data_IF_862605565093
#
_entry.id   IF_862605565093
#
_cell.length_a   1.000
_cell.length_b   1.000
_cell.length_c   1.000
_cell.angle_alpha   90.00
_cell.angle_beta   90.00
_cell.angle_gamma   90.00
#
_symmetry.space_group_name_H-M   'P 1'
#
loop_
_entity.id
_entity.type
_entity.pdbx_description
1 polymer ?
#
# COMPACT_ATOMS: atom_id res chain seq x y z
N UNK A 1 -7.22 -10.16 -42.66
CA UNK A 1 -6.04 -10.26 -41.41
C UNK A 1 -5.86 -11.84 -40.71
N UNK A 2 -4.62 -11.89 -41.49
CA UNK A 2 -3.63 -13.32 -40.46
C UNK A 2 -3.94 -13.27 -38.88
N UNK A 3 -4.64 -13.81 -38.87
CA UNK A 3 -4.03 -14.14 -36.94
C UNK A 3 -2.81 -14.91 -36.73
N UNK A 4 -2.00 -15.18 -36.57
CA UNK A 4 -0.35 -16.22 -36.20
C UNK A 4 -0.57 -16.01 -34.85
N UNK A 5 -1.46 -16.18 -34.21
CA UNK A 5 -1.39 -16.76 -32.86
C UNK A 5 -1.78 -18.01 -32.72
N UNK A 6 -1.03 -19.00 -32.50
CA UNK A 6 -1.07 -20.32 -32.63
C UNK A 6 -1.00 -20.82 -31.19
N UNK A 7 -2.02 -21.54 -31.06
CA UNK A 7 -2.51 -22.05 -29.48
C UNK A 7 -2.56 -23.57 -29.59
N UNK A 8 -1.61 -24.40 -28.80
CA UNK A 8 -2.12 -25.83 -28.89
C UNK A 8 -1.80 -26.38 -27.29
N UNK A 9 -2.38 -27.12 -27.17
CA UNK A 9 -2.68 -28.15 -25.86
C UNK A 9 -2.12 -29.49 -26.05
N UNK A 10 -1.01 -30.03 -24.95
CA UNK A 10 -0.99 -31.54 -25.49
C UNK A 10 -0.62 -32.10 -23.92
N UNK A 11 -0.64 -33.19 -23.51
CA UNK A 11 -0.58 -34.10 -22.59
C UNK A 11 0.59 -35.34 -22.56
N UNK A 12 1.75 -35.29 -21.34
CA UNK A 12 2.04 -36.55 -21.70
C UNK A 12 2.67 -36.92 -19.85
N UNK A 13 3.97 -37.60 -19.51
CA UNK A 13 4.10 -38.53 -18.44
C UNK A 13 5.62 -38.22 -18.39
N UNK A 14 6.24 -37.88 -17.21
CA UNK A 14 7.65 -37.99 -17.15
C UNK A 14 8.05 -39.27 -16.05
N UNK A 15 8.78 -40.12 -16.30
CA UNK A 15 8.66 -41.50 -15.32
C UNK A 15 9.46 -40.85 -14.06
N UNK A 16 8.88 -41.68 -12.92
CA UNK A 16 9.55 -41.33 -11.77
C UNK A 16 10.61 -41.46 -11.29
N UNK A 17 11.94 -41.33 -11.50
CA UNK A 17 13.41 -41.82 -11.13
C UNK A 17 13.42 -42.88 -10.31
N UNK A 18 12.81 -43.06 -9.17
CA UNK A 18 12.60 -44.30 -7.98
C UNK A 18 11.75 -45.37 -8.11
N UNK A 19 11.15 -44.92 -9.02
CA UNK A 19 9.84 -45.96 -9.77
C UNK A 19 9.45 -45.56 -11.10
N UNK A 20 10.55 -46.21 -11.81
CA UNK A 20 10.06 -46.25 -13.46
C UNK A 20 8.71 -46.65 -14.09
N UNK A 21 8.35 -47.77 -13.03
CA UNK A 21 6.60 -48.09 -13.86
C UNK A 21 5.25 -46.73 -13.27
N UNK A 22 5.88 -45.81 -12.85
CA UNK A 22 4.64 -44.79 -12.21
C UNK A 22 5.42 -43.73 -13.32
N UNK A 23 4.70 -42.64 -13.50
CA UNK A 23 4.97 -41.50 -14.01
C UNK A 23 3.95 -40.24 -14.00
N UNK A 24 4.79 -39.24 -13.31
CA UNK A 24 3.77 -37.75 -13.47
C UNK A 24 2.94 -37.35 -14.77
N UNK A 25 2.33 -36.72 -14.62
CA UNK A 25 1.24 -36.18 -15.59
C UNK A 25 1.37 -34.76 -15.98
N UNK A 26 2.01 -34.38 -16.94
CA UNK A 26 1.82 -32.91 -17.49
C UNK A 26 1.02 -32.43 -18.81
N UNK A 27 0.63 -31.24 -18.54
CA UNK A 27 0.37 -30.34 -19.60
C UNK A 27 1.34 -29.60 -20.15
N UNK A 28 1.48 -29.86 -21.45
CA UNK A 28 2.47 -28.81 -21.84
C UNK A 28 1.55 -27.65 -23.22
N UNK A 29 1.93 -26.32 -23.51
CA UNK A 29 1.18 -25.60 -23.73
C UNK A 29 1.78 -24.73 -24.57
N UNK A 30 1.45 -24.29 -25.98
CA UNK A 30 2.30 -23.92 -26.70
C UNK A 30 1.78 -22.91 -26.89
N UNK A 31 2.57 -21.77 -27.19
CA UNK A 31 2.00 -19.78 -27.48
C UNK A 31 2.92 -19.82 -28.64
N UNK A 32 2.51 -19.44 -30.18
CA UNK A 32 3.52 -19.16 -30.61
C UNK A 32 4.94 -20.06 -31.20
N UNK A 33 4.81 -20.61 -30.83
CA UNK A 33 5.88 -21.73 -31.25
C UNK A 33 7.15 -21.53 -29.53
N UNK A 34 6.64 -21.10 -28.76
CA UNK A 34 7.36 -21.47 -27.60
C UNK A 34 6.47 -21.86 -26.31
N UNK A 35 6.75 -22.94 -25.93
CA UNK A 35 5.99 -24.63 -25.04
C UNK A 35 6.85 -23.73 -23.61
N UNK A 36 6.02 -23.97 -22.54
CA UNK A 36 5.95 -24.66 -21.16
C UNK A 36 5.08 -25.60 -21.00
N UNK A 37 5.77 -25.92 -19.59
CA UNK A 37 4.89 -26.98 -18.98
C UNK A 37 4.18 -26.98 -17.49
N UNK A 38 3.44 -27.81 -17.13
CA UNK A 38 2.33 -27.74 -16.19
C UNK A 38 2.00 -29.16 -15.65
N UNK A 39 2.78 -29.27 -14.24
CA UNK A 39 2.40 -30.32 -13.75
C UNK A 39 1.35 -30.58 -13.21
N UNK A 40 0.65 -31.61 -13.68
CA UNK A 40 -1.02 -32.71 -12.97
C UNK A 40 -0.78 -33.23 -11.76
N UNK A 41 0.37 -33.04 -11.03
CA UNK A 41 0.65 -33.87 -9.66
C UNK A 41 -0.37 -35.20 -9.19
N UNK A 42 -0.78 -35.53 -10.73
CA UNK A 42 -0.87 -37.20 -10.89
C UNK A 42 0.12 -37.58 -11.14
N UNK A 43 0.32 -38.91 -10.24
CA UNK A 43 0.66 -39.88 -10.92
C UNK A 43 -0.01 -40.96 -11.41
N UNK A 44 0.30 -41.75 -12.37
CA UNK A 44 -0.12 -43.13 -13.33
C UNK A 44 0.72 -44.00 -13.75
N UNK A 45 0.28 -45.37 -14.10
CA UNK A 45 1.28 -46.41 -14.88
C UNK A 45 1.29 -46.22 -16.00
N UNK A 46 2.77 -46.34 -15.92
CA UNK A 46 3.21 -46.21 -17.97
C UNK A 46 2.47 -46.95 -18.52
N UNK A 47 2.71 -47.95 -18.07
CA UNK A 47 1.90 -49.37 -19.41
C UNK A 47 0.27 -48.90 -19.90
N UNK A 48 -0.39 -48.09 -19.03
CA UNK A 48 -1.72 -47.65 -19.58
C UNK A 48 -1.92 -46.58 -20.16
N UNK A 49 -0.71 -45.51 -20.11
CA UNK A 49 -0.60 -44.20 -20.89
C UNK A 49 -0.59 -44.37 -22.68
N UNK A 50 -1.53 -44.22 -23.21
CA UNK A 50 -1.61 -43.85 -24.63
C UNK A 50 -1.89 -41.91 -25.11
N UNK A 51 0.31 -41.96 -25.25
CA UNK A 51 0.44 -40.83 -25.49
C UNK A 51 -0.24 -40.16 -27.18
N UNK A 52 -0.57 -40.81 -28.27
CA UNK A 52 -1.65 -40.22 -29.26
C UNK A 52 -2.73 -40.50 -29.00
N UNK A 53 -3.23 -40.58 -27.76
CA UNK A 53 -4.84 -40.33 -27.61
C UNK A 53 -4.75 -39.10 -26.64
N UNK A 54 -3.67 -38.88 -25.98
CA UNK A 54 -3.08 -38.25 -24.70
C UNK A 54 -4.30 -38.39 -23.49
N UNK A 55 -4.19 -39.97 -23.38
CA UNK A 55 -5.33 -40.88 -22.37
C UNK A 55 -5.41 -41.45 -21.61
N UNK A 56 -5.49 -42.58 -20.61
CA UNK A 56 -5.40 -43.77 -20.01
C UNK A 56 -6.05 -45.16 -20.96
N UNK A 57 -5.27 -46.33 -21.26
CA UNK A 57 -6.38 -46.84 -21.26
C UNK A 57 -7.30 -47.70 -20.75
N UNK A 58 -8.12 -48.22 -20.88
CA UNK A 58 -9.05 -49.34 -20.10
C UNK A 58 -10.22 -48.71 -19.06
N UNK A 59 -11.00 -49.09 -18.41
CA UNK A 59 -12.22 -48.66 -18.04
C UNK A 59 -12.49 -48.57 -16.91
N UNK A 60 -11.50 -48.85 -15.84
CA UNK A 60 -11.63 -48.59 -14.79
C UNK A 60 -12.03 -47.45 -14.12
N UNK A 61 -12.40 -47.25 -12.94
CA UNK A 61 -13.05 -45.73 -12.30
C UNK A 61 -11.61 -44.95 -12.20
N UNK A 62 -10.68 -45.22 -11.96
CA UNK A 62 -9.42 -44.48 -11.75
C UNK A 62 -8.93 -43.77 -13.30
N UNK A 63 -9.18 -44.27 -14.18
CA UNK A 63 -8.68 -44.35 -15.75
C UNK A 63 -9.75 -43.49 -15.91
N UNK A 64 -11.06 -43.48 -16.04
CA UNK A 64 -12.20 -42.09 -15.89
C UNK A 64 -11.97 -40.74 -15.58
N UNK A 65 -11.56 -41.19 -14.17
CA UNK A 65 -11.70 -39.64 -13.33
C UNK A 65 -10.13 -39.10 -13.90
N UNK A 66 -8.93 -39.87 -14.35
CA UNK A 66 -8.05 -39.07 -14.93
C UNK A 66 -8.32 -38.31 -15.98
N UNK A 67 -8.85 -39.17 -16.66
CA UNK A 67 -9.14 -39.15 -18.13
C UNK A 67 -10.28 -37.65 -18.15
N UNK A 68 -11.28 -38.23 -17.14
CA UNK A 68 -11.92 -36.57 -16.97
C UNK A 68 -11.42 -35.40 -16.59
N UNK A 69 -10.35 -35.90 -15.52
CA UNK A 69 -9.52 -34.53 -15.57
C UNK A 69 -8.51 -33.91 -16.15
N UNK A 70 -7.73 -34.74 -17.35
CA UNK A 70 -7.75 -34.04 -18.76
C UNK A 70 -8.11 -33.36 -19.36
N UNK A 71 -9.18 -33.92 -19.49
CA UNK A 71 -10.68 -33.33 -20.77
C UNK A 71 -11.07 -31.79 -19.93
N UNK A 72 -11.46 -31.76 -18.38
CA UNK A 72 -11.25 -30.61 -17.86
C UNK A 72 -10.12 -29.68 -17.94
N UNK A 73 -9.16 -30.14 -17.75
CA UNK A 73 -7.59 -29.33 -17.75
C UNK A 73 -7.37 -28.21 -19.33
N UNK A 74 -7.69 -29.38 -20.45
CA UNK A 74 -7.59 -28.92 -21.49
C UNK A 74 -8.74 -27.55 -21.85
N UNK A 75 -10.19 -28.28 -21.42
CA UNK A 75 -11.35 -27.27 -21.36
C UNK A 75 -10.66 -25.30 -20.95
N UNK A 76 -10.25 -25.91 -19.68
CA UNK A 76 -9.89 -24.86 -18.24
C UNK A 76 -8.63 -23.75 -19.61
N UNK A 77 -7.62 -24.11 -19.88
CA UNK A 77 -6.69 -23.59 -20.47
C UNK A 77 -7.03 -23.47 -21.82
N UNK A 78 -8.51 -23.98 -22.30
CA UNK A 78 -8.86 -23.10 -23.62
C UNK A 78 -9.46 -21.61 -23.43
N UNK A 79 -10.02 -22.12 -22.04
CA UNK A 79 -10.98 -20.95 -21.43
C UNK A 79 -10.05 -19.34 -21.21
N UNK A 80 -8.67 -20.08 -20.55
CA UNK A 80 -8.11 -19.55 -20.05
C UNK A 80 -7.23 -18.43 -20.80
N UNK A 81 -7.36 -19.23 -22.31
CA UNK A 81 -6.53 -18.14 -23.56
C UNK A 81 -7.52 -17.63 -24.08
N UNK A 82 -8.86 -17.53 -23.55
CA UNK A 82 -9.70 -16.68 -24.69
C UNK A 82 -10.10 -15.85 -23.72
N UNK A 83 -9.87 -15.67 -22.52
CA UNK A 83 -10.27 -14.79 -21.52
C UNK A 83 -9.17 -14.06 -21.73
N UNK A 84 -7.91 -13.80 -21.71
CA UNK A 84 -6.83 -13.23 -21.85
C UNK A 84 -6.61 -12.66 -23.53
N UNK A 85 -7.30 -12.89 -24.59
CA UNK A 85 -8.05 -12.61 -25.76
C UNK A 85 -8.51 -11.17 -25.93
N UNK A 86 -9.75 -11.75 -24.75
CA UNK A 86 -10.62 -10.82 -24.75
C UNK A 86 -10.32 -9.62 -24.23
N UNK A 87 -9.15 -10.01 -22.87
CA UNK A 87 -9.43 -8.32 -22.36
C UNK A 87 -7.77 -7.72 -22.68
N UNK A 88 -7.38 -7.85 -23.75
CA UNK A 88 -6.64 -7.55 -24.86
C UNK A 88 -5.73 -7.51 -24.28
N UNK A 89 -4.84 -8.51 -23.33
CA UNK A 89 -3.98 -8.89 -22.94
C UNK A 89 -2.71 -9.70 -23.62
N UNK A 90 -1.11 -9.23 -23.50
CA UNK A 90 -0.52 -10.15 -24.35
C UNK A 90 -0.28 -11.52 -23.88
N UNK A 91 -0.94 -12.36 -24.76
CA UNK A 91 -0.79 -13.81 -25.06
C UNK A 91 0.70 -14.49 -25.20
N UNK A 92 0.97 -14.94 -24.22
CA UNK A 92 2.26 -15.91 -23.74
C UNK A 92 2.36 -17.11 -22.93
N UNK A 93 3.22 -18.27 -22.97
CA UNK A 93 3.34 -19.45 -22.24
C UNK A 93 2.85 -19.11 -20.80
N UNK A 94 3.72 -18.25 -20.26
CA UNK A 94 3.81 -17.57 -19.09
C UNK A 94 2.31 -16.81 -18.60
N UNK A 95 1.78 -15.74 -19.44
CA UNK A 95 0.52 -15.45 -19.00
C UNK A 95 -0.36 -16.65 -19.22
N UNK A 96 -0.62 -17.49 -19.67
CA UNK A 96 -1.37 -18.95 -19.61
C UNK A 96 -1.32 -19.65 -18.84
N UNK A 97 -0.23 -19.77 -18.22
CA UNK A 97 0.46 -20.76 -17.09
C UNK A 97 -0.10 -19.82 -16.16
N UNK A 98 0.30 -18.35 -15.80
CA UNK A 98 -0.29 -17.30 -14.41
C UNK A 98 -1.43 -17.68 -14.19
N UNK A 99 -2.50 -17.40 -15.59
CA UNK A 99 -4.15 -17.32 -15.25
C UNK A 99 -4.06 -18.97 -15.08
N UNK A 100 -3.78 -19.47 -15.59
CA UNK A 100 -4.58 -20.86 -15.18
C UNK A 100 -4.30 -21.81 -14.50
N UNK A 101 -3.19 -21.27 -12.88
CA UNK A 101 -2.94 -21.34 -11.67
C UNK A 101 -3.19 -20.17 -11.04
N UNK A 102 -4.02 -19.16 -11.48
CA UNK A 102 -4.81 -18.05 -10.49
C UNK A 102 -3.41 -17.03 -10.16
N UNK A 103 -2.46 -16.87 -10.86
CA UNK A 103 -1.22 -16.47 -10.16
C UNK A 103 -0.83 -15.27 -11.32
N UNK A 104 -1.96 -15.28 -12.23
CA UNK A 104 -1.54 -13.80 -13.41
C UNK A 104 -2.51 -12.26 -12.62
N UNK A 105 -3.50 -12.69 -11.45
CA UNK A 105 -3.52 -11.61 -10.42
C UNK A 105 -2.66 -11.30 -9.85
N UNK A 106 -2.08 -9.85 -9.48
CA UNK A 106 -0.57 -10.07 -8.57
C UNK A 106 -2.47 -9.48 -7.31
N UNK A 107 -2.36 -10.00 -6.69
CA UNK A 107 -3.13 -9.86 -5.37
C UNK A 107 -2.26 -9.15 -4.37
N UNK A 108 -2.32 -7.94 -4.63
CA UNK A 108 -1.83 -7.19 -3.96
C UNK A 108 -2.08 -7.52 -2.40
N UNK A 109 -1.55 -6.92 -1.49
CA UNK A 109 -1.52 -7.32 0.23
C UNK A 109 -1.97 -6.10 0.64
N UNK A 110 -2.59 -5.27 2.02
CA UNK A 110 -2.63 -4.29 2.63
C UNK A 110 -0.63 -4.24 3.16
N UNK A 111 -0.11 -5.10 3.40
CA UNK A 111 1.46 -4.64 3.64
C UNK A 111 2.07 -4.48 2.62
N UNK A 112 1.76 -5.01 1.52
CA UNK A 112 2.51 -4.57 0.31
C UNK A 112 1.81 -3.28 -0.55
N UNK A 113 1.14 -2.79 -0.04
CA UNK A 113 0.58 -1.34 -0.45
C UNK A 113 1.37 -0.25 0.81
N UNK A 114 1.54 -0.68 1.91
CA UNK A 114 1.97 0.37 2.80
C UNK A 114 3.46 0.23 2.58
N UNK A 115 4.42 -0.98 1.83
CA UNK A 115 5.55 -0.72 1.51
C UNK A 115 5.89 -0.02 0.60
N UNK A 116 5.07 -0.34 -0.87
CA UNK A 116 5.28 0.73 -2.17
C UNK A 116 4.81 1.76 -1.84
N UNK A 117 3.69 2.29 -1.08
CA UNK A 117 3.54 4.13 -0.67
C UNK A 117 5.22 4.52 0.24
N UNK A 118 5.46 3.79 1.15
CA UNK A 118 7.02 3.81 1.99
C UNK A 118 8.39 4.00 0.74
N UNK A 119 8.34 3.22 -0.16
CA UNK A 119 9.48 3.65 -1.27
C UNK A 119 9.04 4.50 -1.88
N UNK A 120 7.70 4.93 -2.27
CA UNK A 120 8.11 5.68 -3.41
C UNK A 120 7.86 7.30 -2.67
N UNK A 121 7.59 7.37 -1.72
CA UNK A 121 7.25 8.74 -0.55
C UNK A 121 8.58 8.82 0.29
N UNK A 122 9.97 8.15 0.44
CA UNK A 122 10.52 8.40 1.44
C UNK A 122 11.50 9.73 1.22
N UNK A 123 11.70 9.98 0.16
CA UNK A 123 12.40 10.87 -0.83
C UNK A 123 11.22 11.78 -0.90
N UNK A 124 10.47 12.46 -0.72
CA UNK A 124 8.78 13.06 -0.98
C UNK A 124 8.70 13.64 0.51
N UNK A 125 8.21 12.91 0.99
CA UNK A 125 7.74 13.33 2.21
C UNK A 125 8.54 13.59 3.54
N UNK A 126 8.30 14.69 3.90
CA UNK A 126 9.03 14.66 5.49
C UNK A 126 9.20 13.88 6.88
N UNK A 127 10.29 13.85 7.44
CA UNK A 127 10.42 12.75 8.43
C UNK A 127 8.93 12.73 9.08
N UNK A 128 8.87 14.15 9.79
CA UNK A 128 7.49 13.81 10.86
C UNK A 128 6.05 13.76 9.24
N UNK A 129 5.71 13.62 8.72
CA UNK A 129 4.54 13.08 8.04
C UNK A 129 4.79 11.10 7.43
N UNK A 130 6.29 11.25 7.61
CA UNK A 130 6.35 10.08 7.21
C UNK A 130 6.20 8.80 8.72
N UNK A 131 6.63 9.18 9.72
CA UNK A 131 6.39 8.54 11.20
C UNK A 131 5.18 8.96 11.10
N UNK A 132 4.00 9.64 11.15
CA UNK A 132 2.71 9.44 11.14
C UNK A 132 2.06 8.51 10.39
N UNK A 133 2.55 8.11 8.81
CA UNK A 133 2.10 6.85 8.32
C UNK A 133 2.54 5.95 8.98
N UNK A 134 3.61 5.35 9.55
CA UNK A 134 4.20 4.32 10.21
C UNK A 134 3.04 4.38 11.60
N UNK A 135 3.00 5.00 12.09
CA UNK A 135 2.15 4.87 13.35
C UNK A 135 0.80 3.99 12.98
N UNK A 136 0.56 4.69 11.81
CA UNK A 136 -0.76 4.12 11.26
C UNK A 136 -1.03 3.01 10.68
N UNK A 137 0.39 2.68 10.01
CA UNK A 137 0.55 1.22 9.69
C UNK A 137 0.72 -0.05 10.79
N UNK A 138 1.07 0.73 11.76
CA UNK A 138 1.53 -0.14 13.03
C UNK A 138 -0.05 -0.63 13.49
N UNK A 139 -0.58 0.62 13.31
CA UNK A 139 -2.37 0.19 13.93
C UNK A 139 -3.01 -0.61 13.02
N UNK A 140 -2.86 -0.63 11.87
CA UNK A 140 -3.49 -1.66 10.82
C UNK A 140 -3.11 -2.95 11.28
N UNK A 141 -1.72 -3.24 11.87
CA UNK A 141 -0.89 -4.43 11.92
C UNK A 141 -1.61 -5.23 13.14
N UNK A 142 -1.81 -4.35 13.87
CA UNK A 142 -2.53 -4.57 15.20
C UNK A 142 -3.89 -4.54 15.28
N UNK A 143 -4.68 -4.33 14.70
CA UNK A 143 -6.12 -4.34 13.77
C UNK A 143 -5.77 -5.88 13.04
N UNK A 144 -4.96 -6.05 12.59
CA UNK A 144 -5.32 -7.36 11.40
C UNK A 144 -5.17 -8.72 12.89
N UNK A 145 -4.08 -8.40 14.31
CA UNK A 145 -3.90 -9.29 14.61
C UNK A 145 -4.85 -9.97 15.66
N UNK A 146 -5.41 -8.55 16.24
CA UNK A 146 -6.68 -8.73 17.36
C UNK A 146 -7.96 -8.97 16.87
N UNK A 147 -8.16 -8.28 15.66
CA UNK A 147 -9.78 -8.76 15.01
C UNK A 147 -9.37 -10.02 14.09
N UNK A 148 -8.47 -10.09 13.17
CA UNK A 148 -8.64 -10.70 11.32
C UNK A 148 -7.59 -11.92 12.44
N UNK A 149 -6.91 -12.43 13.27
CA UNK A 149 -5.96 -13.35 13.36
C UNK A 149 -4.91 -13.54 12.35
N UNK A 150 -4.67 -12.57 11.61
CA UNK A 150 -3.32 -13.07 10.62
C UNK A 150 -2.39 -10.93 10.34
N UNK A 151 -1.66 -11.25 9.57
CA UNK A 151 -0.34 -10.48 10.25
C UNK A 151 0.03 -9.53 8.82
N UNK A 152 -1.39 -10.16 7.52
CA UNK A 152 -1.65 -9.38 6.12
C UNK A 152 -3.14 -9.62 5.85
N UNK A 153 -3.32 -9.10 4.86
CA UNK A 153 -5.37 -9.36 4.30
C UNK A 153 -4.75 -8.77 2.79
N UNK A 154 -5.40 -9.37 1.80
CA UNK A 154 -5.71 -9.25 0.39
C UNK A 154 -6.39 -7.49 0.01
N UNK A 155 -5.82 -6.99 -0.48
CA UNK A 155 -6.83 -5.53 -0.78
C UNK A 155 -7.92 -5.97 -0.86
N UNK A 156 -8.19 -6.89 -1.51
CA UNK A 156 -9.70 -6.93 -1.99
C UNK A 156 -10.46 -7.53 -1.46
N UNK A 157 -10.21 -8.00 0.20
CA UNK A 157 -11.01 -8.53 1.46
C UNK A 157 -11.10 -7.45 2.41
N UNK A 158 -10.67 -6.06 2.04
CA UNK A 158 -11.15 -4.83 2.15
C UNK A 158 -11.88 -4.49 2.23
N UNK A 159 -13.01 -4.30 2.50
CA UNK A 159 -14.50 -3.66 2.64
C UNK A 159 -14.78 -2.60 3.20
N UNK A 160 -16.18 -2.05 3.25
CA UNK A 160 -16.50 -1.03 3.87
C UNK A 160 -16.72 -1.58 5.63
N UNK A 161 -16.92 -2.57 5.75
CA UNK A 161 -16.74 -3.43 7.26
C UNK A 161 -15.85 -3.29 7.72
N UNK A 162 -14.72 -3.31 7.06
CA UNK A 162 -12.79 -3.37 7.68
C UNK A 162 -12.97 -1.74 7.59
N UNK A 163 -13.19 -1.01 7.23
CA UNK A 163 -13.05 0.45 7.50
C UNK A 163 -13.76 0.85 8.60
N UNK A 164 -15.24 0.57 8.58
CA UNK A 164 -15.69 0.91 9.98
C UNK A 164 -15.04 0.72 11.08
N UNK A 165 -14.86 -0.98 11.23
CA UNK A 165 -13.98 -2.01 12.10
C UNK A 165 -12.38 -1.49 12.45
N UNK A 166 -11.70 -0.65 11.81
CA UNK A 166 -10.21 -0.70 11.83
C UNK A 166 -10.67 1.35 12.77
N UNK A 167 -12.28 1.76 12.18
CA UNK A 167 -12.40 2.83 13.25
C UNK A 167 -12.33 2.84 14.46
N UNK A 168 -13.35 1.92 14.92
CA UNK A 168 -13.99 1.45 15.93
C UNK A 168 -12.58 0.92 16.87
N UNK A 169 -11.63 0.40 16.29
CA UNK A 169 -10.70 -0.73 16.70
C UNK A 169 -9.71 0.86 17.29
N UNK A 170 -9.87 2.19 16.60
CA UNK A 170 -8.75 3.59 17.27
C UNK A 170 -9.13 3.68 17.95
N UNK A 171 -10.93 3.64 18.41
CA UNK A 171 -11.65 4.29 19.12
C UNK A 171 -11.32 3.90 20.46
N UNK A 172 -11.12 2.81 20.60
CA UNK A 172 -10.61 1.41 21.47
C UNK A 172 -9.28 2.18 22.57
N UNK A 173 -8.57 2.60 21.46
CA UNK A 173 -6.75 2.66 21.72
C UNK A 173 -6.99 3.74 23.25
N UNK A 174 -5.62 3.88 24.13
CA UNK A 174 -5.96 4.74 24.62
C UNK A 174 -4.98 5.81 23.90
N UNK A 175 -5.18 7.11 25.19
CA UNK A 175 -4.74 8.09 24.49
C UNK A 175 -5.16 8.75 22.73
N UNK A 176 -6.21 8.14 22.13
CA UNK A 176 -6.49 8.28 20.89
C UNK A 176 -7.97 9.03 21.31
N UNK A 177 -8.11 10.64 20.70
CA UNK A 177 -9.62 11.44 20.96
C UNK A 177 -9.75 11.33 19.56
N UNK A 178 -10.67 11.60 19.05
CA UNK A 178 -11.76 11.87 18.16
C UNK A 178 -10.82 12.40 16.66
N UNK A 179 -10.10 13.49 16.90
CA UNK A 179 -9.34 14.23 15.84
C UNK A 179 -8.09 13.18 15.49
N UNK A 180 -7.33 12.60 16.78
CA UNK A 180 -6.47 11.85 16.49
C UNK A 180 -6.81 10.73 15.78
N UNK A 181 -8.21 9.69 15.98
CA UNK A 181 -8.87 8.65 14.82
C UNK A 181 -8.97 9.12 13.74
N UNK A 182 -9.48 10.40 13.62
CA UNK A 182 -9.65 11.00 12.31
C UNK A 182 -8.67 10.93 11.63
N UNK A 183 -7.12 11.47 11.89
CA UNK A 183 -5.95 11.50 11.53
C UNK A 183 -5.64 10.10 10.72
N UNK A 184 -6.00 9.27 11.73
CA UNK A 184 -5.42 7.88 10.92
C UNK A 184 -5.95 7.24 9.95
N UNK A 185 -7.94 7.77 9.96
CA UNK A 185 -8.65 7.19 9.12
C UNK A 185 -8.22 8.17 7.81
N UNK A 186 -7.73 9.30 7.78
CA UNK A 186 -7.42 10.40 6.50
C UNK A 186 -6.45 9.79 5.79
N UNK A 187 -4.82 8.82 6.60
CA UNK A 187 -4.03 8.43 5.93
C UNK A 187 -4.35 7.29 5.44
N UNK A 188 -5.72 6.23 6.35
CA UNK A 188 -5.71 4.80 5.31
C UNK A 188 -6.75 5.52 4.23
N UNK A 189 -7.41 6.40 4.19
CA UNK A 189 -8.48 6.50 3.21
C UNK A 189 -7.46 6.98 1.90
N UNK A 190 -5.80 7.61 2.10
CA UNK A 190 -5.06 8.24 1.04
C UNK A 190 -4.44 6.84 0.79
N UNK A 191 -3.87 5.77 1.30
CA UNK A 191 -3.68 4.42 1.35
C UNK A 191 -4.43 3.84 0.06
N UNK A 192 -5.66 3.50 0.52
CA UNK A 192 -6.89 2.85 -0.25
C UNK A 192 -6.83 3.73 -1.19
N UNK A 193 -6.75 4.98 -1.41
CA UNK A 193 -7.29 6.10 -2.80
C UNK A 193 -5.85 5.40 -3.85
N UNK A 194 -4.66 5.15 -3.02
CA UNK A 194 -3.26 4.96 -3.92
C UNK A 194 -3.62 3.48 -4.53
N UNK A 195 -4.01 2.81 -3.72
CA UNK A 195 -4.38 1.12 -4.23
C UNK A 195 -5.55 1.20 -5.45
N UNK A 196 -6.71 2.03 -5.34
CA UNK A 196 -7.92 2.37 -6.54
C UNK A 196 -6.94 3.02 -7.81
N UNK A 197 -5.94 4.33 -7.18
CA UNK A 197 -5.24 4.85 -8.65
C UNK A 197 -4.17 3.67 -9.37
N UNK A 198 -4.06 3.10 -8.70
CA UNK A 198 -2.70 1.84 -9.19
C UNK A 198 -3.59 0.78 -9.84
N UNK A 199 -4.84 0.80 -9.52
CA UNK A 199 -6.26 -0.38 -10.53
C UNK A 199 -5.52 -1.53 -9.47
N UNK A 200 -5.41 -1.47 -8.13
CA UNK A 200 -5.13 -3.10 -7.48
C UNK A 200 -6.34 -3.23 -6.36
N UNK A 201 -7.56 -2.32 -6.85
CA UNK A 201 -8.60 -2.38 -5.94
C UNK A 201 -9.66 -1.80 -6.89
N UNK A 202 -10.87 -2.42 -7.58
CA UNK A 202 -11.76 -1.94 -8.45
C UNK A 202 -12.62 -0.84 -7.68
N UNK A 203 -13.31 -1.48 -6.49
CA UNK A 203 -13.92 -0.21 -5.23
C UNK A 203 -13.42 0.31 -4.09
N UNK A 204 -12.87 1.24 -3.72
CA UNK A 204 -12.59 2.02 -2.88
C UNK A 204 -12.98 2.00 -1.37
N UNK A 205 -12.97 1.31 -0.32
CA UNK A 205 -13.71 1.19 0.58
C UNK A 205 -13.67 2.33 1.79
N UNK A 206 -13.22 3.50 1.11
CA UNK A 206 -13.15 4.28 2.21
C UNK A 206 -13.76 5.33 1.41
N UNK A 207 -13.81 5.14 0.45
CA UNK A 207 -14.92 6.34 -0.30
C UNK A 207 -15.69 6.64 -0.09
N UNK A 208 -16.98 6.29 0.70
CA UNK A 208 -18.36 6.39 1.32
C UNK A 208 -18.43 6.76 2.60
N UNK A 209 -16.74 6.62 3.45
CA UNK A 209 -16.40 7.20 4.81
C UNK A 209 -16.24 8.35 4.88
N UNK A 210 -17.10 9.14 6.35
CA UNK A 210 -16.71 10.81 6.00
C UNK A 210 -16.15 11.35 7.10
N UNK A 211 -15.07 11.75 7.35
CA UNK A 211 -14.25 12.40 8.18
C UNK A 211 -14.87 13.46 8.98
N UNK A 212 -14.77 13.66 10.68
CA UNK A 212 -15.47 14.10 11.10
C UNK A 212 -14.65 14.87 12.48
N UNK A 213 -13.95 15.84 11.91
CA UNK A 213 -13.15 16.69 13.09
C UNK A 213 -14.02 17.09 14.22
N UNK A 214 -13.73 17.24 15.42
CA UNK A 214 -14.31 18.01 16.21
C UNK A 214 -13.22 19.57 16.57
N UNK A 215 -14.32 20.59 16.38
CA UNK A 215 -13.71 21.87 16.18
C UNK A 215 -12.60 21.43 18.23
N UNK A 216 -11.64 22.16 18.19
CA UNK A 216 -11.06 22.66 19.21
C UNK A 216 -10.75 23.88 19.87
N UNK A 217 -10.98 24.63 20.72
CA UNK A 217 -11.03 26.00 20.87
C UNK A 217 -9.53 26.05 21.58
N UNK A 218 -8.96 26.94 20.48
CA UNK A 218 -7.31 27.22 20.57
C UNK A 218 -7.52 28.07 21.84
N UNK A 219 -6.47 27.46 22.38
CA UNK A 219 -6.17 28.50 23.85
C UNK A 219 -4.98 29.37 23.23
N UNK A 220 -5.27 30.90 23.53
CA UNK A 220 -4.48 31.85 23.32
C UNK A 220 -4.08 32.36 24.50
N UNK A 221 -2.73 32.90 24.31
CA UNK A 221 -2.09 34.19 25.67
C UNK A 221 -2.64 35.32 25.35
N UNK A 222 -3.12 36.14 26.15
CA UNK A 222 -4.10 37.74 26.25
C UNK A 222 -2.44 38.07 26.62
N UNK A 223 -2.83 40.01 26.27
CA UNK A 223 -1.47 40.67 26.68
C UNK A 223 -0.92 41.01 28.02
N UNK A 224 -2.00 40.28 28.72
CA UNK A 224 -1.24 40.28 30.87
C UNK A 224 -0.57 39.43 30.56
N UNK A 225 -1.00 37.48 30.65
CA UNK A 225 -0.56 37.09 30.46
C UNK A 225 0.68 36.27 29.52
N UNK A 226 0.89 37.37 28.42
CA UNK A 226 2.02 37.53 27.65
C UNK A 226 3.28 38.03 28.51
N UNK A 227 2.79 39.33 29.09
CA UNK A 227 3.59 40.01 29.44
C UNK A 227 4.05 39.17 30.92
N UNK A 228 3.43 38.64 31.84
CA UNK A 228 3.83 37.76 32.78
C UNK A 228 4.95 37.05 32.55
N UNK A 229 4.74 35.94 31.65
CA UNK A 229 6.04 35.41 31.13
C UNK A 229 6.57 36.03 30.41
N UNK A 230 6.90 37.30 30.00
CA UNK A 230 7.79 38.05 29.32
C UNK A 230 8.72 39.03 30.37
N UNK A 231 8.16 39.15 31.93
CA UNK A 231 9.07 39.25 32.77
C UNK A 231 9.07 38.50 33.67
N UNK A 232 8.83 37.16 33.68
CA UNK A 232 9.40 36.07 34.69
C UNK A 232 10.57 35.77 34.87
N UNK A 233 11.12 35.41 35.73
CA UNK A 233 12.30 35.19 35.90
C UNK A 233 13.04 33.57 36.32
N UNK A 234 13.96 32.91 35.62
CA UNK A 234 13.81 31.71 35.86
C UNK A 234 15.09 31.43 36.38
N UNK A 235 15.49 30.81 37.17
CA UNK A 235 16.76 29.97 37.84
C UNK A 235 17.54 29.43 36.67
N UNK A 236 16.81 28.59 35.71
CA UNK A 236 17.50 27.63 34.58
C UNK A 236 17.44 28.68 33.32
N UNK A 237 19.10 28.88 33.00
CA UNK A 237 19.40 29.69 31.69
C UNK A 237 18.49 29.29 30.61
N UNK A 238 18.19 27.76 30.75
CA UNK A 238 17.71 27.17 29.10
C UNK A 238 15.94 27.29 29.21
N UNK A 239 15.69 27.72 30.39
CA UNK A 239 14.15 28.48 30.91
C UNK A 239 13.96 29.80 30.24
N UNK A 240 15.02 30.66 30.52
CA UNK A 240 15.00 32.35 29.76
C UNK A 240 15.39 31.59 28.46
N UNK A 241 16.19 31.05 27.75
CA UNK A 241 16.52 31.08 26.37
C UNK A 241 15.12 30.49 25.67
N UNK A 242 14.15 29.69 26.20
CA UNK A 242 12.78 29.41 26.06
C UNK A 242 11.76 30.15 26.10
N UNK A 243 11.76 31.19 27.13
CA UNK A 243 10.77 32.28 27.47
C UNK A 243 11.43 33.44 26.33
N UNK A 244 12.22 33.62 26.00
CA UNK A 244 12.49 34.30 24.78
C UNK A 244 12.48 34.41 23.23
N UNK A 245 12.71 33.20 23.14
CA UNK A 245 12.28 32.34 21.88
C UNK A 245 10.35 32.35 21.61
N UNK A 246 10.29 32.14 22.71
CA UNK A 246 8.80 31.68 22.88
C UNK A 246 8.04 33.28 22.80
N UNK A 247 8.30 34.77 23.26
CA UNK A 247 8.07 35.79 23.10
C UNK A 247 8.07 36.21 21.26
N UNK A 248 9.65 36.32 21.01
CA UNK A 248 9.57 36.45 20.13
C UNK A 248 9.40 35.82 19.17
N UNK A 249 8.55 34.29 18.87
CA UNK A 249 7.60 33.90 18.07
C UNK A 249 5.88 34.07 18.17
N UNK A 250 5.58 35.05 19.47
CA UNK A 250 4.39 35.79 19.61
C UNK A 250 4.59 36.93 19.06
N UNK A 251 5.45 37.46 19.16
CA UNK A 251 5.66 38.93 18.14
C UNK A 251 5.59 39.10 17.06
N UNK A 252 6.11 37.99 16.39
CA UNK A 252 6.61 37.94 15.03
C UNK A 252 5.57 36.57 14.16
N UNK A 253 4.89 35.98 14.70
CA UNK A 253 4.09 35.21 14.39
C UNK A 253 4.95 33.91 13.94
N UNK A 254 6.05 33.66 13.96
CA UNK A 254 6.48 32.66 13.64
C UNK A 254 6.74 31.10 14.19
N UNK A 255 6.57 29.86 13.53
CA UNK A 255 6.43 28.82 14.25
C UNK A 255 7.56 29.09 15.11
N UNK A 256 7.73 27.64 15.95
CA UNK A 256 9.18 27.63 16.74
C UNK A 256 10.39 26.92 15.34
N UNK A 257 10.25 26.09 14.73
CA UNK A 257 10.84 25.62 13.34
C UNK A 257 11.18 26.55 12.66
N UNK A 258 10.59 27.58 12.44
CA UNK A 258 10.86 28.95 11.58
C UNK A 258 11.69 29.81 12.71
N UNK A 259 11.18 30.24 14.00
CA UNK A 259 12.26 30.93 14.58
C UNK A 259 13.49 30.36 15.01
N UNK A 260 13.73 29.16 15.13
CA UNK A 260 14.95 28.50 15.06
C UNK A 260 15.94 28.27 13.79
N UNK A 261 15.07 28.21 12.83
CA UNK A 261 16.16 28.31 11.69
C UNK A 261 16.93 29.55 11.16
N UNK A 262 16.33 30.78 12.18
CA UNK A 262 16.89 31.80 11.50
C UNK A 262 18.55 32.04 11.57
N UNK A 263 18.34 32.91 10.60
CA UNK A 263 20.21 33.28 11.05
C UNK A 263 20.76 34.78 10.43
N UNK A 264 22.17 35.32 11.02
CA UNK A 264 21.78 36.92 10.62
C UNK A 264 21.57 37.37 9.23
N UNK A 265 22.24 36.47 8.03
CA UNK A 265 21.52 37.00 6.61
C UNK A 265 19.91 37.00 6.18
N UNK A 266 19.26 36.56 7.18
CA UNK A 266 17.69 36.57 7.25
C UNK A 266 17.37 38.14 7.98
N UNK A 267 18.21 38.65 8.02
CA UNK A 267 18.02 40.21 8.54
C UNK A 267 18.61 40.90 7.63
N UNK A 268 17.56 41.97 7.06
CA UNK A 268 17.83 43.44 6.10
C UNK A 268 17.50 44.50 6.41
N UNK A 269 17.53 45.57 6.08
CA UNK A 269 17.06 47.09 6.37
C UNK A 269 16.27 46.76 5.12
N UNK A 270 15.15 47.26 5.78
CA UNK A 270 13.63 47.88 4.79
C UNK A 270 13.88 48.90 3.90
N UNK A 271 12.62 48.99 3.04
CA UNK A 271 12.91 50.12 2.53
C UNK A 271 12.20 51.31 3.88
N UNK A 272 11.50 51.44 4.69
CA UNK A 272 11.30 52.30 5.70
C UNK A 272 12.71 53.06 6.74
N UNK A 273 13.59 51.63 6.50
CA UNK A 273 15.31 52.04 6.56
C UNK A 273 15.57 50.76 8.52
N UNK A 274 14.13 50.28 8.71
CA UNK A 274 13.81 49.78 9.81
C UNK A 274 14.60 48.15 9.52
N UNK A 275 15.09 47.17 10.75
CA UNK A 275 15.26 46.42 10.24
C UNK A 275 14.26 45.24 10.02
N UNK A 276 14.26 44.09 9.00
CA UNK A 276 13.14 43.25 9.00
C UNK A 276 13.50 41.66 8.83
N UNK A 277 12.74 40.75 9.14
CA UNK A 277 13.16 39.42 8.96
C UNK A 277 12.62 38.46 7.79
N UNK A 278 13.15 38.58 7.15
CA UNK A 278 13.50 37.86 5.22
C UNK A 278 13.72 36.34 5.26
N UNK A 279 12.30 35.66 5.35
CA UNK A 279 12.43 33.63 5.23
C UNK A 279 10.94 33.34 4.83
N UNK A 280 11.77 32.24 5.14
CA UNK A 280 10.38 31.19 4.28
C UNK A 280 10.33 30.31 5.16
N UNK A 281 9.03 29.94 4.97
CA UNK A 281 7.80 29.17 6.03
C UNK A 281 8.65 27.47 6.14
N UNK A 282 9.45 26.68 7.11
CA UNK A 282 9.64 25.69 6.92
C UNK A 282 8.62 24.46 6.52
N UNK A 283 7.27 24.72 6.56
CA UNK A 283 6.41 23.86 6.40
C UNK A 283 5.79 23.90 4.78
N UNK A 284 5.66 25.00 4.78
CA UNK A 284 4.83 25.67 3.19
C UNK A 284 5.70 26.43 2.07
N UNK A 285 6.80 26.59 2.28
CA UNK A 285 7.82 27.33 1.82
C UNK A 285 7.47 29.14 1.09
N UNK A 286 6.02 28.84 2.00
CA UNK A 286 5.81 30.53 1.60
C UNK A 286 6.69 32.07 2.40
N UNK A 287 7.14 32.60 1.47
CA UNK A 287 7.98 33.84 1.82
C UNK A 287 7.18 34.18 3.12
N UNK A 288 8.05 34.54 4.51
CA UNK A 288 7.71 35.57 5.14
C UNK A 288 8.71 36.88 5.74
N UNK A 289 7.77 38.23 5.59
CA UNK A 289 8.77 39.42 5.75
C UNK A 289 8.26 39.99 7.17
N UNK A 290 8.92 39.86 7.92
CA UNK A 290 8.45 40.53 9.35
C UNK A 290 9.53 41.46 9.93
N UNK A 291 8.55 42.78 10.38
CA UNK A 291 9.41 43.64 11.07
C UNK A 291 10.22 43.36 12.17
N UNK A 292 11.93 43.65 12.74
CA UNK A 292 12.06 43.25 13.35
C UNK A 292 11.34 44.67 14.82
N UNK A 293 10.80 44.71 15.77
CA UNK A 293 10.88 45.60 16.80
C UNK A 293 11.73 45.98 17.21
N UNK A 294 11.52 47.40 17.82
CA UNK A 294 12.49 47.98 18.61
C UNK A 294 12.96 47.71 20.28
N UNK A 295 11.98 46.63 20.82
CA UNK A 295 11.87 46.60 21.75
C UNK A 295 13.28 44.83 22.47
#
# INVERSE_FOLDING_TARGET
MRTSQTFSISFFIRKKKKQPALALLYARITVNGKSLEISLKRTIPVDKWNQSASKLTGNTSESRQINKKIDETKAQLYKTYDSLLKEGLLVTTQTVKARYLGSDQQHYTLTYLINYHKEKMDKVLKYGTMKNYTTTENYLKDYLKAQHHTSDVYLKQIDYQFTLGFESYLRVLPGLQNNGVMKHMERFKKLMRLAEHLDWIEKNPTKRFKLRFDQVDMVYLNKTELEKIKNEEFEKPVLTINRDIFVFACYTGLAYADAKALNKNNLQIGVDGNKWIYTRRSKTNTAVRVPLLAE
#
